data_IF_732193527805
#
_entry.id   IF_732193527805
#
_cell.length_a   1.000
_cell.length_b   1.000
_cell.length_c   1.000
_cell.angle_alpha   90.00
_cell.angle_beta   90.00
_cell.angle_gamma   90.00
#
_symmetry.space_group_name_H-M   'P 1'
#
loop_
_entity.id
_entity.type
_entity.pdbx_description
1 polymer ?
#
# COMPACT_ATOMS: atom_id res chain seq x y z
N UNK A 1 32.76 47.49 42.69
CA UNK A 1 33.06 45.71 42.46
C UNK A 1 31.49 45.04 42.73
N UNK A 2 30.76 45.68 42.51
CA UNK A 2 28.99 45.07 42.61
C UNK A 2 27.91 45.08 41.34
N UNK A 3 28.61 44.86 40.48
CA UNK A 3 27.20 44.56 39.67
C UNK A 3 27.42 43.37 38.04
N UNK A 4 29.21 42.85 38.50
CA UNK A 4 29.35 41.93 37.31
C UNK A 4 29.26 40.22 37.67
N UNK A 5 28.78 39.92 39.15
CA UNK A 5 28.51 39.11 39.80
C UNK A 5 26.99 38.41 39.57
N UNK A 6 26.17 39.22 39.19
CA UNK A 6 24.41 39.09 38.94
C UNK A 6 24.28 38.18 37.33
N UNK A 7 25.32 38.15 36.78
CA UNK A 7 25.29 37.47 35.12
C UNK A 7 25.59 36.21 34.95
N UNK A 8 26.37 35.39 36.40
CA UNK A 8 27.07 34.21 35.74
C UNK A 8 25.87 32.83 37.01
N UNK A 9 24.73 33.89 37.16
CA UNK A 9 23.81 32.81 38.36
C UNK A 9 22.78 32.10 37.15
N UNK A 10 22.39 32.60 36.07
CA UNK A 10 21.58 32.61 35.46
C UNK A 10 21.71 31.27 34.52
N UNK A 11 22.50 30.57 34.35
CA UNK A 11 23.15 29.32 33.65
C UNK A 11 23.04 27.58 33.97
N UNK A 12 21.82 27.83 35.09
CA UNK A 12 21.97 26.51 35.87
C UNK A 12 20.62 26.01 35.88
N UNK A 13 19.69 26.72 35.50
CA UNK A 13 18.12 26.08 35.61
C UNK A 13 17.60 25.61 34.07
N UNK A 14 18.01 25.65 33.03
CA UNK A 14 17.59 25.26 31.83
C UNK A 14 17.99 23.51 32.24
N UNK A 15 17.27 22.46 33.03
CA UNK A 15 17.44 21.69 32.78
C UNK A 15 16.56 21.08 31.36
N UNK A 16 16.89 21.06 29.89
CA UNK A 16 16.36 20.83 29.10
C UNK A 16 15.69 19.16 29.41
N UNK A 17 14.47 19.44 29.86
CA UNK A 17 13.47 17.87 30.36
C UNK A 17 13.52 17.62 28.45
N UNK A 18 14.29 16.30 28.06
CA UNK A 18 14.11 15.93 27.14
C UNK A 18 13.02 15.46 26.95
N UNK A 19 12.44 15.82 25.90
CA UNK A 19 11.05 15.44 24.92
C UNK A 19 11.02 13.88 25.85
N UNK A 20 9.48 13.59 26.58
CA UNK A 20 9.45 12.26 27.14
C UNK A 20 9.09 11.29 26.22
N UNK A 21 9.80 10.48 25.78
CA UNK A 21 9.41 9.48 24.86
C UNK A 21 8.07 8.81 24.62
N UNK A 22 7.06 10.04 24.10
CA UNK A 22 5.88 9.06 24.39
C UNK A 22 5.70 7.43 23.72
N UNK A 23 5.52 6.82 24.78
CA UNK A 23 5.87 5.32 25.05
C UNK A 23 4.40 5.14 24.43
N UNK A 24 4.30 4.46 22.87
CA UNK A 24 2.75 4.07 22.39
C UNK A 24 2.24 2.99 23.58
N UNK A 25 1.46 3.25 23.71
CA UNK A 25 0.51 2.49 24.27
C UNK A 25 0.69 2.14 25.98
N UNK A 26 -0.14 3.45 26.43
CA UNK A 26 -0.40 2.86 28.06
C UNK A 26 -1.68 2.05 27.97
N UNK A 27 -1.59 0.72 28.90
CA UNK A 27 -2.26 -0.37 28.82
C UNK A 27 -3.89 0.36 28.76
N UNK A 28 -4.08 1.49 29.18
CA UNK A 28 -5.19 2.20 29.52
C UNK A 28 -6.12 2.53 27.85
N UNK A 29 -4.98 2.53 26.62
CA UNK A 29 -4.92 2.51 25.18
C UNK A 29 -5.78 1.84 24.60
N UNK A 30 -4.54 1.13 24.82
CA UNK A 30 -4.77 -0.95 24.53
C UNK A 30 -6.36 -1.27 24.67
N UNK A 31 -6.75 -0.95 26.40
CA UNK A 31 -8.10 -1.37 26.66
C UNK A 31 -9.33 -0.47 25.99
N UNK A 32 -8.87 0.58 25.48
CA UNK A 32 -9.63 1.12 25.14
C UNK A 32 -10.01 1.17 24.07
N UNK A 33 -8.88 0.65 23.11
CA UNK A 33 -9.38 0.59 21.65
C UNK A 33 -9.66 -1.24 21.53
N UNK A 34 -9.55 -1.96 22.48
CA UNK A 34 -10.18 -3.55 22.39
C UNK A 34 -11.92 -2.87 23.03
N UNK A 35 -11.59 -2.16 23.83
CA UNK A 35 -13.62 -1.70 24.64
C UNK A 35 -14.25 -1.16 23.15
N UNK A 36 -13.50 -0.45 22.99
CA UNK A 36 -14.47 0.30 20.86
C UNK A 36 -14.54 -0.76 20.01
N UNK A 37 -13.85 -2.06 19.91
CA UNK A 37 -13.77 -2.93 18.71
C UNK A 37 -14.96 -3.74 19.37
N UNK A 38 -15.36 -4.27 20.75
CA UNK A 38 -16.18 -5.10 21.60
C UNK A 38 -17.44 -4.48 20.91
N UNK A 39 -17.82 -2.49 21.68
CA UNK A 39 -18.66 -2.58 21.16
C UNK A 39 -19.57 -2.20 20.05
N UNK A 40 -18.47 -1.99 18.81
CA UNK A 40 -18.61 -2.42 17.81
C UNK A 40 -19.51 -3.70 17.40
N UNK A 41 -18.91 -4.54 17.74
CA UNK A 41 -18.85 -6.01 17.36
C UNK A 41 -20.36 -6.63 18.19
N UNK A 42 -20.59 -5.95 19.52
CA UNK A 42 -22.05 -6.22 20.16
C UNK A 42 -23.04 -5.07 19.12
N UNK A 43 -22.30 -4.04 19.06
CA UNK A 43 -23.55 -3.37 18.47
C UNK A 43 -24.20 -3.71 17.07
N UNK A 44 -23.05 -4.68 16.56
CA UNK A 44 -23.62 -4.97 14.78
C UNK A 44 -24.13 -6.68 15.01
N UNK A 45 -23.77 -7.34 16.02
CA UNK A 45 -24.55 -8.53 16.68
C UNK A 45 -25.43 -8.45 17.11
N UNK A 46 -25.94 -7.02 18.15
CA UNK A 46 -27.48 -6.82 18.44
C UNK A 46 -28.45 -6.10 17.97
N UNK A 47 -27.62 -5.13 16.71
CA UNK A 47 -28.98 -4.68 15.83
C UNK A 47 -29.07 -5.66 15.04
N UNK A 48 -28.54 -6.74 14.45
CA UNK A 48 -28.80 -7.72 13.83
C UNK A 48 -29.93 -8.90 14.11
N UNK A 49 -29.24 -8.86 15.70
CA UNK A 49 -30.77 -10.15 16.51
C UNK A 49 -31.68 -9.78 16.43
N UNK A 50 -31.98 -8.22 16.63
CA UNK A 50 -32.95 -7.53 17.24
C UNK A 50 -33.77 -7.56 16.36
N UNK A 51 -33.47 -7.35 15.11
CA UNK A 51 -33.87 -7.03 13.79
C UNK A 51 -33.95 -5.80 13.27
N UNK A 52 -33.17 -4.68 14.24
CA UNK A 52 -32.73 -3.30 14.13
C UNK A 52 -32.39 -3.41 12.71
N UNK A 53 -31.35 -4.07 12.47
CA UNK A 53 -30.50 -4.02 11.27
C UNK A 53 -31.18 -5.41 10.49
N UNK A 54 -31.85 -4.95 9.58
CA UNK A 54 -32.46 -6.18 8.58
C UNK A 54 -31.64 -7.23 8.45
N UNK A 55 -31.36 -8.20 8.69
CA UNK A 55 -30.61 -9.57 8.84
C UNK A 55 -30.09 -9.44 7.34
N UNK A 56 -31.40 -9.38 6.11
CA UNK A 56 -30.98 -9.88 4.68
C UNK A 56 -30.07 -8.74 4.62
N UNK A 57 -29.70 -7.92 4.91
CA UNK A 57 -28.65 -7.08 4.23
C UNK A 57 -27.52 -6.72 5.24
N UNK A 58 -27.31 -6.74 6.58
CA UNK A 58 -26.03 -6.76 7.14
C UNK A 58 -25.41 -8.06 7.61
N UNK A 59 -26.26 -9.25 7.41
CA UNK A 59 -25.93 -10.89 8.47
C UNK A 59 -25.71 -10.31 10.01
N UNK A 60 -24.75 -11.01 10.58
CA UNK A 60 -24.66 -10.97 12.00
C UNK A 60 -22.79 -11.53 12.06
N UNK A 61 -22.20 -10.98 12.88
CA UNK A 61 -21.12 -10.97 13.15
C UNK A 61 -20.68 -12.86 13.22
N UNK A 62 -21.87 -13.60 14.43
CA UNK A 62 -21.31 -15.05 14.34
C UNK A 62 -21.57 -15.76 13.14
N UNK A 63 -22.41 -15.27 12.69
CA UNK A 63 -22.67 -16.48 11.13
C UNK A 63 -21.78 -15.97 10.02
N UNK A 64 -21.19 -14.57 9.68
CA UNK A 64 -19.78 -14.13 9.09
C UNK A 64 -18.79 -15.28 10.31
N UNK A 65 -18.30 -15.48 10.99
CA UNK A 65 -17.13 -15.81 11.41
C UNK A 65 -17.77 -17.58 11.37
N UNK A 66 -18.29 -18.28 11.47
CA UNK A 66 -18.93 -19.95 10.99
C UNK A 66 -18.71 -20.02 9.60
N UNK A 67 -18.96 -19.18 8.60
CA UNK A 67 -18.72 -19.37 7.40
C UNK A 67 -17.53 -19.03 6.94
N UNK A 68 -16.64 -18.31 7.29
CA UNK A 68 -15.41 -18.12 7.28
C UNK A 68 -14.62 -19.52 7.13
N UNK A 69 -15.14 -19.97 8.95
CA UNK A 69 -14.42 -21.28 9.54
C UNK A 69 -14.95 -22.71 8.72
N UNK A 70 -16.16 -22.54 8.27
CA UNK A 70 -16.60 -23.66 7.23
C UNK A 70 -15.45 -23.71 5.83
N UNK A 71 -15.51 -22.08 5.44
CA UNK A 71 -14.56 -22.30 4.41
C UNK A 71 -12.95 -22.54 4.29
N UNK A 72 -12.05 -22.26 5.74
CA UNK A 72 -11.35 -22.85 6.01
C UNK A 72 -10.95 -24.65 6.14
N UNK A 73 -11.81 -25.17 6.88
CA UNK A 73 -12.16 -26.16 6.88
C UNK A 73 -12.53 -26.74 5.96
N UNK A 74 -13.25 -26.81 5.43
CA UNK A 74 -13.59 -27.12 4.16
C UNK A 74 -12.51 -27.51 2.56
N UNK A 75 -11.33 -26.53 2.91
CA UNK A 75 -10.72 -26.13 2.30
C UNK A 75 -10.86 -25.57 0.51
N UNK A 76 -12.27 -25.13 0.22
CA UNK A 76 -12.42 -24.49 -0.31
C UNK A 76 -11.73 -22.99 -1.01
N UNK A 77 -11.54 -22.51 0.12
CA UNK A 77 -10.88 -21.00 -0.12
C UNK A 77 -9.67 -20.99 -0.42
N UNK A 78 -8.96 -22.11 -0.05
CA UNK A 78 -7.69 -21.91 -0.46
C UNK A 78 -7.43 -21.42 -2.37
N UNK A 79 -8.08 -22.38 -3.27
CA UNK A 79 -7.87 -21.94 -4.39
C UNK A 79 -8.32 -20.27 -5.05
N UNK A 80 -8.76 -19.85 -3.92
CA UNK A 80 -9.41 -18.75 -4.19
C UNK A 80 -8.34 -17.48 -3.68
N UNK A 81 -7.56 -18.03 -2.47
CA UNK A 81 -6.50 -17.15 -1.81
C UNK A 81 -5.10 -17.73 -2.42
N UNK A 82 -4.89 -18.75 -3.11
CA UNK A 82 -3.38 -18.83 -3.97
C UNK A 82 -3.89 -17.94 -5.38
N UNK A 83 -5.04 -18.03 -5.74
CA UNK A 83 -5.57 -17.14 -7.32
C UNK A 83 -5.24 -15.84 -7.13
N UNK A 84 -5.11 -15.09 -5.88
CA UNK A 84 -5.17 -13.74 -6.04
C UNK A 84 -4.06 -13.32 -5.36
N UNK A 85 -3.26 -14.61 -4.45
CA UNK A 85 -2.32 -14.10 -4.02
C UNK A 85 -0.97 -14.13 -5.15
N UNK A 86 -1.33 -15.48 -6.26
CA UNK A 86 -0.59 -15.59 -7.57
C UNK A 86 -0.40 -14.32 -8.58
N UNK A 87 -1.97 -14.10 -8.39
CA UNK A 87 -1.80 -12.84 -9.68
C UNK A 87 -1.86 -11.25 -8.74
N UNK A 88 -1.37 -10.70 -7.41
CA UNK A 88 -1.21 -9.95 -6.73
C UNK A 88 0.29 -9.89 -7.20
N UNK A 89 0.76 -10.69 -6.19
CA UNK A 89 2.40 -11.11 -6.73
C UNK A 89 3.19 -10.34 -7.98
N UNK A 90 2.59 -11.21 -9.10
CA UNK A 90 2.86 -11.18 -10.47
C UNK A 90 2.56 -9.99 -11.03
N UNK A 91 1.31 -9.17 -10.32
CA UNK A 91 0.80 -7.39 -10.54
C UNK A 91 2.12 -6.99 -10.05
N UNK A 92 2.34 -6.77 -8.91
CA UNK A 92 3.37 -6.20 -8.25
C UNK A 92 4.77 -5.96 -8.80
N UNK A 93 5.32 -7.27 -8.82
CA UNK A 93 6.49 -7.37 -9.44
C UNK A 93 7.17 -7.07 -10.88
N UNK A 94 5.83 -7.26 -12.30
CA UNK A 94 5.70 -6.62 -13.07
C UNK A 94 5.76 -5.43 -13.16
N UNK A 95 4.47 -5.01 -12.42
CA UNK A 95 4.42 -3.46 -12.71
C UNK A 95 5.43 -2.61 -11.78
N UNK A 96 5.44 -3.01 -10.91
CA UNK A 96 6.96 -2.29 -9.97
C UNK A 96 8.12 -2.25 -10.76
N UNK A 97 8.49 -3.72 -11.68
CA UNK A 97 9.60 -2.99 -12.01
C UNK A 97 9.54 -2.59 -13.39
N UNK A 98 9.02 -2.37 -14.18
CA UNK A 98 8.70 -1.74 -15.76
C UNK A 98 8.16 0.10 -14.90
N UNK A 99 7.49 0.37 -13.91
CA UNK A 99 7.42 1.41 -13.27
C UNK A 99 8.64 2.48 -12.68
N UNK A 100 9.53 1.17 -12.62
CA UNK A 100 11.14 1.85 -12.22
C UNK A 100 11.96 2.34 -13.12
N UNK A 101 11.81 0.77 -14.13
CA UNK A 101 12.48 1.42 -15.83
C UNK A 101 12.27 2.50 -16.28
N UNK A 102 10.93 2.87 -16.24
CA UNK A 102 10.24 3.98 -17.19
C UNK A 102 10.32 5.04 -16.37
N UNK A 103 10.21 5.04 -15.14
CA UNK A 103 10.09 6.65 -14.34
C UNK A 103 11.58 7.11 -13.78
N UNK A 104 12.79 6.38 -14.02
CA UNK A 104 13.91 5.99 -13.91
C UNK A 104 14.51 6.71 -15.48
N UNK A 105 13.89 6.81 -16.50
CA UNK A 105 14.43 6.66 -18.08
C UNK A 105 13.96 8.01 -18.44
N UNK A 106 12.53 8.41 -17.85
CA UNK A 106 12.31 9.65 -18.20
C UNK A 106 12.50 10.39 -17.37
N UNK A 107 12.62 10.56 -16.22
CA UNK A 107 13.38 11.18 -15.08
C UNK A 107 14.31 11.92 -15.38
N UNK A 108 15.20 11.16 -15.77
CA UNK A 108 16.81 11.32 -16.38
C UNK A 108 16.90 12.00 -17.68
N UNK A 109 16.21 12.03 -18.85
CA UNK A 109 15.88 12.51 -20.34
C UNK A 109 15.20 13.37 -20.09
N UNK A 110 15.66 14.53 -19.95
CA UNK A 110 14.92 16.33 -20.09
C UNK A 110 14.61 16.18 -21.60
N UNK A 111 14.77 15.65 -22.74
CA UNK A 111 14.29 15.70 -23.70
C UNK A 111 12.90 14.75 -23.99
N UNK A 112 13.20 13.44 -23.28
CA UNK A 112 12.03 12.70 -23.19
C UNK A 112 10.99 12.86 -22.27
N UNK A 113 10.99 13.48 -20.71
CA UNK A 113 10.32 14.17 -20.17
C UNK A 113 9.59 15.27 -21.72
N UNK A 114 9.96 16.13 -21.56
CA UNK A 114 9.27 17.22 -22.50
C UNK A 114 8.49 16.74 -23.27
N UNK A 115 9.04 15.38 -23.80
CA UNK A 115 8.09 15.03 -25.15
C UNK A 115 6.88 14.29 -24.58
N UNK A 116 7.30 13.46 -23.30
CA UNK A 116 6.09 12.35 -22.84
C UNK A 116 5.11 13.41 -21.84
N UNK A 117 5.65 14.66 -21.30
CA UNK A 117 4.90 15.53 -20.32
C UNK A 117 3.33 15.49 -20.37
N UNK A 118 2.87 15.81 -21.64
CA UNK A 118 1.08 16.01 -22.55
C UNK A 118 0.31 14.60 -22.31
N UNK A 119 1.52 13.11 -22.33
CA UNK A 119 0.88 11.46 -22.25
C UNK A 119 0.62 11.14 -20.63
N UNK A 120 2.08 12.17 -20.05
CA UNK A 120 2.05 11.89 -18.95
C UNK A 120 0.96 12.41 -17.45
N UNK A 121 0.48 13.66 -18.35
CA UNK A 121 -0.59 14.68 -17.49
C UNK A 121 -1.65 13.56 -18.19
N UNK A 122 -2.41 13.59 -19.71
CA UNK A 122 -3.54 12.67 -19.66
C UNK A 122 -3.84 11.08 -18.79
N UNK A 123 -2.20 10.34 -19.11
CA UNK A 123 -2.63 9.13 -18.22
C UNK A 123 -2.92 9.38 -16.74
N UNK A 124 -2.02 10.64 -16.21
CA UNK A 124 -2.74 10.98 -15.21
C UNK A 124 -4.15 11.15 -14.55
N UNK A 125 -4.22 11.99 -15.53
CA UNK A 125 -6.11 12.19 -15.36
C UNK A 125 -7.17 10.81 -15.24
N UNK A 126 -6.64 9.66 -16.11
CA UNK A 126 -7.51 8.97 -16.28
C UNK A 126 -8.07 7.91 -14.90
N UNK A 127 -8.98 7.99 -15.16
CA UNK A 127 -9.70 6.27 -13.93
C UNK A 127 -9.54 5.35 -14.35
N UNK A 128 -8.31 4.88 -14.32
CA UNK A 128 -7.43 3.40 -14.49
C UNK A 128 -8.18 2.44 -14.12
N UNK A 129 -9.25 2.15 -12.69
CA UNK A 129 -10.44 1.44 -12.65
C UNK A 129 -10.92 1.09 -13.85
N UNK A 130 -11.30 1.70 -14.60
CA UNK A 130 -12.54 1.92 -15.42
C UNK A 130 -11.69 0.95 -16.86
N UNK A 131 -10.27 0.75 -17.14
CA UNK A 131 -9.61 -0.27 -17.49
C UNK A 131 -9.92 -1.82 -17.69
N UNK A 132 -10.46 -2.29 -16.64
CA UNK A 132 -10.89 -3.63 -15.90
C UNK A 132 -12.07 -4.52 -16.96
N UNK A 133 -12.85 -3.49 -17.35
CA UNK A 133 -13.74 -4.30 -18.53
C UNK A 133 -13.18 -4.47 -19.65
N UNK A 134 -12.20 -3.44 -20.42
CA UNK A 134 -11.30 -3.81 -21.82
C UNK A 134 -9.85 -5.12 -21.27
N UNK A 135 -9.59 -5.43 -20.12
CA UNK A 135 -8.84 -6.50 -19.84
C UNK A 135 -9.04 -7.52 -20.13
N UNK A 136 -10.92 -7.55 -19.14
CA UNK A 136 -11.33 -8.76 -19.52
C UNK A 136 -11.84 -9.34 -21.46
N UNK A 137 -12.53 -8.05 -21.65
CA UNK A 137 -12.32 -8.44 -23.29
C UNK A 137 -10.88 -8.96 -23.73
N UNK A 138 -10.18 -8.09 -23.44
CA UNK A 138 -8.82 -8.55 -23.98
C UNK A 138 -8.20 -9.95 -23.86
N UNK A 139 -8.19 -10.15 -22.73
CA UNK A 139 -7.14 -11.58 -21.79
C UNK A 139 -8.34 -12.26 -21.22
N UNK A 140 -9.73 -11.82 -21.51
CA UNK A 140 -10.45 -13.29 -20.70
C UNK A 140 -10.94 -13.19 -19.37
N UNK A 141 -11.68 -13.92 -18.57
CA UNK A 141 -12.00 -14.27 -17.50
C UNK A 141 -11.02 -15.11 -16.40
N UNK A 142 -9.46 -15.67 -17.52
CA UNK A 142 -8.40 -16.23 -17.33
C UNK A 142 -7.69 -14.86 -16.06
N UNK A 143 -6.56 -15.12 -15.56
CA UNK A 143 -5.69 -14.72 -14.46
C UNK A 143 -5.23 -13.31 -15.45
N UNK A 144 -4.76 -13.37 -16.90
CA UNK A 144 -3.75 -12.30 -17.09
C UNK A 144 -5.30 -11.10 -17.30
N UNK A 145 -6.35 -10.60 -17.15
CA UNK A 145 -7.32 -9.65 -16.79
C UNK A 145 -6.55 -9.28 -15.87
N UNK A 146 -6.74 -9.74 -14.50
CA UNK A 146 -6.49 -9.53 -12.97
C UNK A 146 -5.02 -9.04 -13.08
N UNK A 147 -3.64 -9.77 -13.89
CA UNK A 147 -2.62 -9.02 -13.71
C UNK A 147 -2.70 -7.77 -14.55
N UNK A 148 -3.18 -7.63 -15.37
CA UNK A 148 -3.44 -6.49 -16.24
C UNK A 148 -3.91 -5.30 -15.50
N UNK A 149 -4.95 -5.64 -14.90
CA UNK A 149 -5.25 -4.22 -14.37
C UNK A 149 -4.56 -4.03 -13.21
N UNK A 150 -4.23 -5.12 -12.27
CA UNK A 150 -2.92 -4.98 -11.16
C UNK A 150 -1.69 -4.45 -11.34
N UNK A 151 -1.25 -4.71 -12.70
CA UNK A 151 0.16 -4.42 -13.66
C UNK A 151 -0.01 -2.89 -13.78
N UNK A 152 -1.37 -2.04 -14.17
CA UNK A 152 -1.30 -1.22 -14.90
C UNK A 152 -1.13 -0.19 -13.46
N UNK A 153 -2.36 -0.69 -12.02
CA UNK A 153 -2.08 0.39 -11.16
C UNK A 153 -0.95 0.54 -10.20
N UNK A 154 -0.03 -0.44 -10.70
CA UNK A 154 1.39 -0.52 -9.65
C UNK A 154 1.92 0.08 -10.78
N UNK A 155 2.19 0.24 -11.69
CA UNK A 155 3.13 0.61 -12.85
C UNK A 155 3.17 2.55 -12.72
N UNK A 156 1.52 2.60 -12.58
CA UNK A 156 1.40 4.16 -12.56
C UNK A 156 1.70 4.57 -11.46
N UNK A 157 1.51 4.18 -9.89
CA UNK A 157 2.06 4.42 -8.67
C UNK A 157 3.72 4.96 -8.81
N UNK A 158 3.98 3.41 -9.24
CA UNK A 158 6.00 3.02 -8.98
C UNK A 158 6.28 4.39 -10.18
N UNK A 159 5.97 4.50 -11.10
CA UNK A 159 6.16 5.25 -12.34
C UNK A 159 6.36 6.93 -11.81
N UNK A 160 5.28 7.12 -11.34
CA UNK A 160 4.76 8.63 -11.15
C UNK A 160 5.79 9.18 -9.68
N UNK A 161 5.99 8.08 -8.83
CA UNK A 161 6.71 8.17 -7.67
C UNK A 161 8.34 8.23 -7.61
N UNK A 162 8.79 7.37 -8.99
CA UNK A 162 10.01 7.20 -9.41
C UNK A 162 10.50 8.51 -10.26
N UNK A 163 9.17 9.43 -11.24
CA UNK A 163 9.68 10.28 -12.03
C UNK A 163 9.55 11.52 -10.85
N UNK A 164 9.13 11.13 -10.15
CA UNK A 164 8.83 12.92 -8.94
C UNK A 164 10.51 12.46 -8.39
N UNK A 165 10.47 11.55 -7.65
CA UNK A 165 11.88 11.10 -6.67
C UNK A 165 12.99 11.41 -7.50
N UNK A 166 13.17 11.27 -9.13
CA UNK A 166 14.35 11.62 -10.12
C UNK A 166 14.65 13.21 -10.02
N UNK A 167 13.27 13.54 -10.16
CA UNK A 167 13.13 14.91 -10.21
C UNK A 167 13.66 16.17 -8.91
N UNK A 168 13.46 15.47 -7.69
CA UNK A 168 13.33 16.27 -6.65
C UNK A 168 14.56 16.27 -5.76
N UNK A 169 15.52 15.78 -6.62
CA UNK A 169 16.84 15.35 -6.30
C UNK A 169 17.50 17.22 -6.99
N UNK A 170 18.14 17.49 -5.47
CA UNK A 170 18.50 19.09 -5.80
C UNK A 170 19.57 19.66 -6.61
N UNK A 171 19.28 20.34 -8.02
CA UNK A 171 20.16 21.01 -8.42
C UNK A 171 21.22 21.45 -7.81
N UNK A 172 21.61 22.01 -6.85
CA UNK A 172 22.57 22.53 -6.36
C UNK A 172 23.84 21.60 -6.26
N UNK A 173 23.32 20.32 -5.56
CA UNK A 173 24.04 19.40 -5.80
C UNK A 173 24.69 18.78 -7.12
N UNK A 174 23.50 18.69 -7.82
CA UNK A 174 24.42 18.40 -9.64
C UNK A 174 24.86 19.37 -10.02
N UNK A 175 25.02 20.17 -9.31
CA UNK A 175 25.62 21.41 -10.03
C UNK A 175 27.05 21.87 -9.58
N UNK A 176 27.03 21.43 -8.27
CA UNK A 176 28.13 21.45 -7.48
C UNK A 176 28.89 20.33 -8.19
N UNK A 177 28.42 18.88 -7.82
CA UNK A 177 29.78 17.38 -8.42
C UNK A 177 29.70 17.97 -10.01
N UNK A 178 28.94 18.85 -10.53
CA UNK A 178 29.37 18.79 -12.12
C UNK A 178 30.25 19.74 -12.46
N UNK A 179 30.36 20.86 -11.21
CA UNK A 179 31.76 21.49 -10.94
C UNK A 179 33.01 20.83 -10.75
N UNK A 180 32.91 19.86 -9.96
CA UNK A 180 34.14 18.66 -9.77
C UNK A 180 34.22 17.63 -10.94
N UNK A 181 33.96 18.25 -11.55
CA UNK A 181 34.06 17.09 -12.98
C UNK A 181 33.39 15.60 -13.72
N UNK A 182 32.38 15.44 -12.13
CA UNK A 182 31.81 14.50 -12.38
C UNK A 182 30.73 14.13 -14.06
N UNK A 183 31.58 12.89 -14.03
CA UNK A 183 30.18 12.51 -15.55
C UNK A 183 29.06 11.96 -15.19
N UNK A 184 28.20 12.32 -16.53
CA UNK A 184 26.83 11.80 -16.17
C UNK A 184 26.56 10.75 -15.41
N UNK A 185 27.17 9.77 -15.64
CA UNK A 185 27.47 8.32 -15.20
C UNK A 185 27.55 8.11 -13.49
N UNK A 186 28.28 8.80 -13.13
CA UNK A 186 29.13 9.27 -11.72
C UNK A 186 27.89 9.89 -11.14
N UNK A 187 27.08 11.47 -11.67
CA UNK A 187 26.20 12.04 -11.02
C UNK A 187 24.93 10.70 -10.96
N UNK A 188 24.50 10.11 -11.90
CA UNK A 188 23.63 8.80 -12.17
C UNK A 188 24.26 7.93 -10.42
N UNK A 189 25.07 6.85 -10.44
CA UNK A 189 25.54 6.40 -9.46
C UNK A 189 25.14 6.93 -8.02
N UNK A 190 26.14 8.00 -8.04
CA UNK A 190 27.07 8.54 -6.70
C UNK A 190 25.93 9.46 -6.29
N UNK A 191 24.85 10.33 -6.90
CA UNK A 191 23.73 11.28 -6.40
C UNK A 191 22.61 10.96 -6.57
N UNK A 192 22.24 10.54 -7.69
CA UNK A 192 20.41 10.81 -8.41
C UNK A 192 20.31 9.18 -7.06
N UNK A 193 20.56 8.21 -7.80
CA UNK A 193 20.17 6.44 -7.67
C UNK A 193 19.86 6.89 -6.04
N UNK A 194 21.02 7.23 -4.90
CA UNK A 194 21.23 7.08 -3.73
C UNK A 194 19.85 7.68 -2.81
N UNK A 195 20.03 9.34 -3.66
CA UNK A 195 19.11 9.89 -2.86
C UNK A 195 17.22 9.64 -3.53
N UNK A 196 17.17 8.65 -4.31
CA UNK A 196 16.08 8.39 -5.17
C UNK A 196 15.71 7.33 -4.90
N UNK A 197 16.57 6.50 -4.29
CA UNK A 197 16.51 4.63 -3.63
C UNK A 197 15.59 4.56 -2.41
N UNK A 198 15.53 5.69 -1.43
CA UNK A 198 14.94 6.01 -0.56
C UNK A 198 13.31 6.39 -1.02
N UNK A 199 13.14 6.75 -1.59
CA UNK A 199 11.40 7.00 -1.75
C UNK A 199 11.43 6.24 -2.83
N UNK A 200 11.81 5.52 -3.30
CA UNK A 200 11.41 4.31 -4.38
C UNK A 200 10.95 3.24 -3.29
N UNK A 201 12.12 2.90 -2.50
CA UNK A 201 11.76 1.94 -1.83
C UNK A 201 11.07 2.12 -0.77
N UNK A 202 10.16 2.83 -0.66
CA UNK A 202 9.30 3.63 0.73
C UNK A 202 7.72 3.63 -0.53
N UNK A 203 7.95 3.68 -1.82
CA UNK A 203 6.41 3.81 -2.40
C UNK A 203 5.89 2.25 -3.16
N UNK A 204 7.23 1.47 -2.89
CA UNK A 204 7.40 -0.16 -3.49
C UNK A 204 6.15 -0.72 -2.53
N UNK A 205 6.43 -0.47 -1.00
CA UNK A 205 5.88 -0.81 -0.05
C UNK A 205 3.93 -0.55 -0.29
N UNK A 206 3.77 0.41 -0.97
CA UNK A 206 2.68 0.91 -0.74
C UNK A 206 1.98 0.58 -2.04
N UNK A 207 2.86 0.41 -3.03
CA UNK A 207 2.48 -0.26 -4.51
C UNK A 207 1.97 -1.81 -4.40
N UNK A 208 2.09 -2.37 -3.42
CA UNK A 208 1.36 -3.75 -3.04
C UNK A 208 0.03 -3.75 -2.74
N UNK A 209 -0.36 -2.87 -2.03
CA UNK A 209 -2.07 -2.54 -2.05
C UNK A 209 -2.91 -2.24 -3.68
N UNK A 210 -2.29 -1.37 -4.44
CA UNK A 210 -2.51 -1.23 -5.26
C UNK A 210 -2.70 -2.61 -6.07
N UNK A 211 -1.62 -3.11 -6.32
CA UNK A 211 -1.65 -4.82 -6.79
C UNK A 211 -2.89 -5.27 -6.25
N UNK A 212 -3.37 -5.72 -4.77
CA UNK A 212 -4.17 -6.22 -4.30
C UNK A 212 -5.84 -5.30 -5.11
N UNK A 213 -5.86 -4.32 -4.96
CA UNK A 213 -7.40 -3.70 -5.32
C UNK A 213 -6.59 -3.93 -6.95
N UNK A 214 -6.39 -3.87 -7.93
CA UNK A 214 -6.76 -3.79 -8.86
C UNK A 214 -6.50 -5.46 -9.24
N UNK A 215 -5.76 -6.52 -9.06
CA UNK A 215 -6.16 -7.56 -8.65
C UNK A 215 -7.72 -8.23 -8.10
N UNK A 216 -8.28 -7.76 -7.05
CA UNK A 216 -9.54 -8.03 -6.64
C UNK A 216 -10.60 -7.40 -7.32
N UNK A 217 -10.49 -6.32 -7.76
CA UNK A 217 -11.40 -5.48 -8.61
C UNK A 217 -11.78 -6.61 -9.69
N UNK A 218 -10.77 -6.71 -10.41
CA UNK A 218 -10.11 -7.41 -12.01
C UNK A 218 -11.31 -9.17 -11.47
N UNK A 219 -10.62 -9.74 -10.06
CA UNK A 219 -11.62 -10.79 -9.89
C UNK A 219 -13.57 -10.42 -9.89
N UNK A 220 -13.84 -9.49 -9.26
CA UNK A 220 -14.82 -8.96 -8.90
C UNK A 220 -15.88 -9.00 -10.16
N UNK A 221 -14.80 -8.35 -10.74
CA UNK A 221 -16.10 -7.90 -12.25
C UNK A 221 -15.65 -9.54 -13.28
N UNK A 222 -14.78 -10.36 -13.04
CA UNK A 222 -14.78 -11.68 -13.79
C UNK A 222 -14.12 -12.48 -13.46
N UNK A 223 -14.25 -13.15 -13.18
CA UNK A 223 -13.41 -14.75 -12.89
C UNK A 223 -14.13 -15.87 -12.33
N UNK A 224 -13.04 -16.57 -12.52
CA UNK A 224 -13.35 -18.20 -12.33
C UNK A 224 -12.65 -18.68 -10.31
N UNK A 225 -11.85 -18.08 -10.29
CA UNK A 225 -11.90 -17.79 -9.32
C UNK A 225 -10.73 -16.68 -8.17
N UNK A 226 -10.83 -16.51 -6.70
CA UNK A 226 -10.11 -15.24 -6.47
C UNK A 226 -10.73 -14.92 -5.26
N UNK A 227 -10.70 -13.92 -4.62
CA UNK A 227 -11.17 -13.66 -3.01
C UNK A 227 -12.46 -12.52 -3.87
N UNK A 228 -12.27 -11.69 -4.47
CA UNK A 228 -13.20 -10.57 -5.50
C UNK A 228 -14.05 -11.47 -6.08
N UNK A 229 -14.17 -13.16 -6.43
CA UNK A 229 -15.17 -13.69 -7.14
C UNK A 229 -15.98 -14.25 -5.98
N UNK A 230 -15.30 -14.94 -4.72
CA UNK A 230 -16.08 -15.47 -3.76
C UNK A 230 -17.05 -14.33 -3.38
N UNK A 231 -17.23 -12.72 -3.32
CA UNK A 231 -17.75 -11.80 -2.78
C UNK A 231 -18.45 -11.60 -3.96
N UNK A 232 -18.49 -11.76 -5.47
CA UNK A 232 -19.46 -11.21 -6.64
C UNK A 232 -20.18 -12.63 -6.61
N UNK A 233 -19.62 -13.58 -6.55
CA UNK A 233 -20.61 -14.56 -6.89
C UNK A 233 -21.88 -14.48 -5.03
N UNK A 234 -21.13 -14.35 -4.15
CA UNK A 234 -22.27 -14.26 -2.97
C UNK A 234 -23.26 -13.78 -3.05
N UNK A 235 -22.42 -11.97 -3.40
CA UNK A 235 -23.59 -10.80 -3.97
C UNK A 235 -24.73 -11.14 -5.12
N UNK A 236 -24.48 -11.80 -6.60
CA UNK A 236 -25.22 -12.85 -7.15
C UNK A 236 -26.48 -13.00 -6.59
N UNK A 237 -26.31 -14.26 -5.44
CA UNK A 237 -27.10 -14.92 -4.91
C UNK A 237 -27.39 -14.07 -3.79
N UNK A 238 -27.84 -13.36 -3.53
CA UNK A 238 -27.63 -12.47 -2.05
C UNK A 238 -27.46 -12.80 -1.13
N UNK A 239 -26.27 -13.68 -0.69
CA UNK A 239 -25.95 -14.13 0.49
C UNK A 239 -24.99 -12.92 0.96
N UNK A 240 -25.73 -12.13 1.58
CA UNK A 240 -24.83 -11.28 2.59
C UNK A 240 -23.96 -12.05 3.47
N UNK A 241 -23.87 -12.97 4.12
CA UNK A 241 -22.90 -13.43 4.98
C UNK A 241 -21.84 -13.46 3.84
N UNK A 242 -21.90 -14.36 3.19
CA UNK A 242 -20.76 -14.57 2.49
C UNK A 242 -20.30 -13.35 1.55
N UNK A 243 -20.90 -12.45 1.25
CA UNK A 243 -20.39 -11.15 1.08
C UNK A 243 -19.45 -10.70 2.08
N UNK A 244 -19.91 -10.45 3.38
CA UNK A 244 -19.15 -10.79 4.64
C UNK A 244 -18.15 -10.85 4.91
N UNK A 245 -18.39 -12.52 4.58
CA UNK A 245 -17.61 -13.53 5.03
C UNK A 245 -15.99 -13.38 3.93
N UNK A 246 -16.46 -13.10 3.02
CA UNK A 246 -15.35 -12.73 1.89
C UNK A 246 -14.88 -11.46 2.48
N UNK A 247 -15.11 -10.56 2.42
CA UNK A 247 -14.38 -8.60 2.68
C UNK A 247 -13.75 -9.40 3.90
N UNK A 248 -14.16 -9.89 4.90
CA UNK A 248 -13.43 -10.02 6.66
C UNK A 248 -12.29 -11.14 5.75
N UNK A 249 -12.41 -12.09 5.12
CA UNK A 249 -10.69 -13.00 4.18
C UNK A 249 -10.51 -12.27 3.71
N UNK A 250 -10.75 -11.35 2.98
CA UNK A 250 -9.52 -10.40 2.02
C UNK A 250 -9.12 -9.39 2.67
N UNK A 251 -9.86 -8.80 3.75
CA UNK A 251 -9.29 -7.65 5.00
C UNK A 251 -7.80 -9.05 5.28
N UNK A 252 -8.08 -10.04 6.35
CA UNK A 252 -7.06 -10.48 7.09
C UNK A 252 -5.95 -11.14 5.74
N UNK A 253 -6.32 -11.12 4.79
CA UNK A 253 -5.82 -11.63 3.97
C UNK A 253 -4.25 -10.48 3.50
N UNK A 254 -4.99 -9.57 3.21
CA UNK A 254 -3.99 -8.02 2.96
C UNK A 254 -3.66 -7.75 4.16
N UNK A 255 -3.66 -7.86 5.32
CA UNK A 255 -2.71 -7.73 6.40
C UNK A 255 -1.86 -8.79 6.46
N UNK A 256 -2.16 -9.97 6.50
CA UNK A 256 -1.30 -11.12 6.12
C UNK A 256 0.15 -10.99 5.10
N UNK A 257 -0.40 -10.73 3.95
CA UNK A 257 0.56 -10.21 2.90
C UNK A 257 1.52 -9.26 3.28
N UNK A 258 0.55 -8.00 4.06
CA UNK A 258 1.56 -6.99 4.39
C UNK A 258 2.30 -7.10 5.55
N UNK A 259 2.04 -8.04 6.14
CA UNK A 259 2.65 -8.01 7.59
C UNK A 259 4.12 -8.65 6.94
N UNK A 260 3.70 -10.03 6.04
CA UNK A 260 5.04 -10.91 5.51
C UNK A 260 6.05 -9.98 5.18
N UNK A 261 5.48 -8.71 3.77
CA UNK A 261 6.62 -7.99 3.04
C UNK A 261 7.15 -7.31 3.77
N UNK A 262 6.40 -6.50 5.02
CA UNK A 262 7.13 -5.45 5.92
C UNK A 262 8.00 -6.30 6.95
N UNK A 263 8.07 -7.36 6.81
CA UNK A 263 8.96 -8.54 7.86
C UNK A 263 10.37 -8.46 6.65
N UNK A 264 10.43 -8.84 5.02
CA UNK A 264 11.01 -8.99 4.04
C UNK A 264 11.60 -7.53 4.13
N UNK A 265 10.81 -6.44 4.14
CA UNK A 265 11.47 -5.05 4.21
C UNK A 265 12.42 -4.43 4.91
N UNK A 266 12.11 -5.18 6.48
CA UNK A 266 12.82 -4.73 7.40
C UNK A 266 14.51 -5.77 7.59
N UNK A 267 14.03 -6.73 6.82
CA UNK A 267 15.57 -7.80 6.48
C UNK A 267 16.71 -7.28 5.33
N UNK A 268 15.68 -6.37 4.19
CA UNK A 268 16.50 -6.12 3.10
C UNK A 268 16.87 -4.82 3.18
N UNK A 269 16.05 -3.76 4.24
CA UNK A 269 16.77 -2.42 4.94
C UNK A 269 17.72 -2.61 6.27
N UNK A 270 18.04 -3.44 6.41
CA UNK A 270 18.32 -3.78 7.79
C UNK A 270 20.14 -2.98 7.60
N UNK A 271 20.81 -2.45 6.52
CA UNK A 271 21.72 -1.82 5.95
C UNK A 271 21.08 -0.03 6.29
N UNK A 272 20.24 -0.07 6.03
CA UNK A 272 19.37 1.55 6.55
C UNK A 272 19.25 1.97 7.79
N UNK A 273 20.06 2.42 8.24
CA UNK A 273 20.11 2.91 9.68
C UNK A 273 19.70 4.00 9.74
N UNK A 274 18.01 4.09 9.69
CA UNK A 274 17.36 5.74 9.46
C UNK A 274 17.75 5.65 11.27
N UNK A 275 18.13 7.06 11.42
CA UNK A 275 18.57 7.61 12.78
C UNK A 275 17.33 7.70 13.08
N UNK A 276 16.71 7.35 13.72
CA UNK A 276 15.52 7.84 14.88
C UNK A 276 15.83 8.91 15.60
N UNK A 277 15.52 10.11 14.73
CA UNK A 277 14.64 11.09 15.68
C UNK A 277 13.85 11.00 16.13
#
# INVERSE_FOLDING_TARGET
MTVMDSALKTRDNAKTRAPRKRRLGSPVMIACQIALGVAILAFWQIGASTGFLDPFFFSDPVSVATRIYDWFTSGSIYTHLIATGQATLLSFVIGAVLGLLFGTLLGRVHFLERLFDPYIKMFNAMPRLLLAPIFLLWFGLGIGSKIALGVTLVFFLVFFNTLEAMKGVSRPLIDNSRMLGASEWQLLKTVYLPSALGLIFSSLHSSIGFAIIGVVTGEYMGAFRGIGYVIAQSQGTFDTTGVFAGMVTLMVFVLVIEFFIGKAERRLLAWRSVGRN
#
